data_IF_542137316206
#
_entry.id   IF_542137316206
#
_cell.length_a   1.000
_cell.length_b   1.000
_cell.length_c   1.000
_cell.angle_alpha   90.00
_cell.angle_beta   90.00
_cell.angle_gamma   90.00
#
_symmetry.space_group_name_H-M   'P 1'
#
loop_
_entity.id
_entity.type
_entity.pdbx_description
1 polymer ?
#
# COMPACT_ATOMS: atom_id res chain seq x y z
N UNK A 1 -33.57 37.76 -96.05
CA UNK A 1 -32.91 37.66 -97.16
C UNK A 1 -31.23 38.38 -97.42
N UNK A 2 -30.80 37.78 -98.22
CA UNK A 2 -29.90 38.35 -98.47
C UNK A 2 -28.34 38.96 -97.61
N UNK A 3 -27.39 38.63 -97.69
CA UNK A 3 -26.25 38.36 -98.43
C UNK A 3 -25.76 39.32 -98.80
N UNK A 4 -24.42 40.08 -98.12
CA UNK A 4 -22.95 40.22 -99.55
C UNK A 4 -22.50 40.42 -98.65
N UNK A 5 -20.90 39.77 -98.47
CA UNK A 5 -19.59 40.39 -98.81
C UNK A 5 -19.01 41.92 -99.43
N UNK A 6 -18.21 42.42 -98.60
CA UNK A 6 -17.08 43.42 -99.36
C UNK A 6 -15.73 43.14 -98.72
N UNK A 7 -14.64 42.88 -99.68
CA UNK A 7 -13.40 42.45 -98.95
C UNK A 7 -12.25 43.26 -99.66
N UNK A 8 -11.42 43.64 -98.97
CA UNK A 8 -9.93 44.31 -98.58
C UNK A 8 -9.94 45.60 -99.68
N UNK A 9 -9.39 46.37 -98.86
CA UNK A 9 -7.78 46.80 -99.21
C UNK A 9 -7.48 47.33 -98.46
N UNK A 10 -5.96 47.14 -98.13
CA UNK A 10 -4.96 47.79 -97.13
C UNK A 10 -4.28 48.99 -97.14
N UNK A 11 -4.09 49.74 -96.17
CA UNK A 11 -2.91 50.55 -96.02
C UNK A 11 -1.94 50.21 -95.06
N UNK A 12 -1.12 49.50 -95.31
CA UNK A 12 -0.09 49.18 -94.22
C UNK A 12 0.94 50.49 -94.07
N UNK A 13 1.34 50.23 -92.31
CA UNK A 13 2.89 50.99 -92.37
C UNK A 13 3.18 50.04 -91.18
N UNK A 14 4.40 49.09 -91.55
CA UNK A 14 4.81 48.45 -90.97
C UNK A 14 6.23 49.14 -90.38
N UNK A 15 6.66 48.87 -88.99
CA UNK A 15 7.66 48.39 -88.47
C UNK A 15 7.85 48.84 -86.39
N UNK A 16 8.31 48.16 -85.84
CA UNK A 16 9.00 47.00 -85.77
C UNK A 16 8.43 46.09 -85.21
N UNK A 17 9.18 44.60 -85.46
CA UNK A 17 8.51 43.33 -84.72
C UNK A 17 9.67 43.42 -83.79
N UNK A 18 8.78 41.95 -83.19
CA UNK A 18 9.48 41.21 -82.20
C UNK A 18 9.39 41.24 -80.92
N UNK A 19 9.06 40.14 -80.25
CA UNK A 19 8.57 38.71 -80.72
C UNK A 19 8.21 38.12 -79.37
N UNK A 20 6.99 36.90 -79.71
CA UNK A 20 5.99 36.10 -78.75
C UNK A 20 5.66 36.32 -77.66
N UNK A 21 3.83 35.58 -77.93
CA UNK A 21 3.53 35.50 -76.90
C UNK A 21 3.06 33.72 -77.77
N UNK A 22 2.00 33.00 -76.86
CA UNK A 22 0.89 32.33 -77.11
C UNK A 22 -0.02 32.18 -75.93
N UNK A 23 -1.01 32.99 -75.68
CA UNK A 23 -2.30 32.69 -74.76
C UNK A 23 -2.38 31.02 -74.72
N UNK A 24 -2.86 30.61 -73.54
CA UNK A 24 -3.66 28.61 -73.39
C UNK A 24 -4.40 29.28 -72.12
N UNK A 25 -5.79 28.45 -72.17
CA UNK A 25 -6.72 28.11 -71.38
C UNK A 25 -7.16 29.33 -70.18
N UNK A 26 -8.01 29.77 -70.00
CA UNK A 26 -9.53 28.70 -70.27
C UNK A 26 -9.42 28.44 -68.80
N UNK A 27 -10.38 28.81 -68.17
CA UNK A 27 -11.31 28.17 -67.25
C UNK A 27 -10.53 27.24 -66.00
N UNK A 28 -10.35 28.09 -64.80
CA UNK A 28 -10.44 27.60 -63.78
C UNK A 28 -10.90 29.01 -62.88
N UNK A 29 -12.57 28.73 -62.70
CA UNK A 29 -13.55 28.91 -61.18
C UNK A 29 -13.08 27.80 -59.94
N UNK A 30 -12.57 28.36 -58.97
CA UNK A 30 -12.28 27.66 -57.51
C UNK A 30 -11.29 27.34 -57.65
N UNK A 31 -10.59 27.52 -56.40
CA UNK A 31 -9.37 27.03 -55.10
C UNK A 31 -8.25 27.55 -56.00
N UNK A 32 -7.82 29.06 -55.23
CA UNK A 32 -6.98 29.02 -54.37
C UNK A 32 -7.60 28.26 -53.32
N UNK A 33 -7.05 27.12 -53.28
CA UNK A 33 -6.90 26.56 -51.94
C UNK A 33 -6.09 27.05 -51.26
N UNK A 34 -6.64 27.77 -49.94
CA UNK A 34 -6.07 27.74 -48.74
C UNK A 34 -5.13 26.50 -48.39
N UNK A 35 -3.94 26.39 -48.19
CA UNK A 35 -3.49 25.24 -48.01
C UNK A 35 -2.95 25.67 -46.15
N UNK A 36 -4.85 25.79 -45.59
CA UNK A 36 -4.54 25.01 -44.28
C UNK A 36 -3.35 23.83 -43.88
N UNK A 37 -2.01 23.96 -44.00
CA UNK A 37 -1.68 23.28 -43.56
C UNK A 37 -2.55 22.70 -42.14
N UNK A 38 -3.39 21.64 -42.46
CA UNK A 38 -3.79 21.26 -41.05
C UNK A 38 -2.53 19.92 -40.79
N UNK A 39 -1.84 20.78 -40.35
CA UNK A 39 -0.97 19.92 -39.60
C UNK A 39 -1.83 19.04 -38.74
N UNK A 40 -2.14 17.93 -38.54
CA UNK A 40 -2.64 17.24 -37.67
C UNK A 40 -1.95 17.49 -36.14
N UNK A 41 -3.51 18.88 -35.57
CA UNK A 41 -2.97 18.49 -34.07
C UNK A 41 -2.95 17.04 -33.60
N UNK A 42 -1.65 17.15 -33.48
CA UNK A 42 -1.02 15.33 -32.86
C UNK A 42 -1.82 15.45 -31.82
N UNK A 43 -2.78 15.37 -30.93
CA UNK A 43 -3.79 14.98 -29.95
C UNK A 43 -2.42 13.97 -28.96
N UNK A 44 -1.77 15.03 -28.29
CA UNK A 44 -0.61 14.20 -27.88
C UNK A 44 -1.75 12.70 -26.55
N UNK A 45 -1.43 11.59 -26.81
CA UNK A 45 -2.01 10.74 -26.03
C UNK A 45 -2.18 10.75 -24.83
N UNK A 46 -2.68 10.73 -24.12
CA UNK A 46 -2.86 11.17 -22.70
C UNK A 46 -1.76 9.98 -21.99
N UNK A 47 -0.85 10.78 -21.23
CA UNK A 47 -0.41 9.53 -20.61
C UNK A 47 -1.01 8.27 -19.38
N UNK A 48 -0.57 7.20 -20.04
CA UNK A 48 -0.93 6.18 -19.79
C UNK A 48 -0.76 6.00 -18.04
N UNK A 49 -2.02 5.71 -17.46
CA UNK A 49 -2.17 5.79 -15.81
C UNK A 49 -1.74 4.11 -15.19
N UNK A 50 -0.93 4.15 -14.86
CA UNK A 50 -0.62 2.87 -13.58
C UNK A 50 -1.08 3.04 -12.21
N UNK A 51 -1.63 2.21 -11.61
CA UNK A 51 -1.71 1.77 -10.41
C UNK A 51 -1.36 0.68 -10.03
N UNK A 52 -0.29 0.60 -8.19
CA UNK A 52 0.09 -0.09 -7.85
C UNK A 52 -0.75 -0.61 -6.46
N UNK A 53 -1.67 -1.35 -6.04
CA UNK A 53 -2.11 -2.10 -5.18
C UNK A 53 -1.47 -2.63 -4.39
N UNK A 54 -0.54 -2.10 -3.18
CA UNK A 54 0.48 -3.00 -2.49
C UNK A 54 0.62 -2.71 -1.02
N UNK A 55 1.12 -3.72 -0.72
CA UNK A 55 1.67 -3.42 1.31
C UNK A 55 3.58 -4.05 1.25
N UNK A 56 3.74 -3.02 2.16
CA UNK A 56 5.23 -3.59 2.91
C UNK A 56 6.08 -3.59 1.44
N UNK A 57 6.55 -4.52 1.44
CA UNK A 57 7.65 -4.74 0.44
C UNK A 57 7.29 -4.26 -1.22
N UNK A 58 6.21 -3.55 -1.15
CA UNK A 58 5.93 -2.66 -2.21
C UNK A 58 6.63 -1.76 -2.17
N UNK A 59 6.61 -0.92 -1.12
CA UNK A 59 6.96 0.11 -0.73
C UNK A 59 8.25 0.49 -1.09
N UNK A 60 8.92 -0.57 -0.37
CA UNK A 60 10.31 -0.92 -0.57
C UNK A 60 11.15 -0.92 -2.53
N UNK A 61 10.12 -1.47 -2.87
CA UNK A 61 10.62 -1.77 -4.07
C UNK A 61 10.21 -0.25 -4.95
N UNK A 62 9.30 0.26 -4.45
CA UNK A 62 8.60 1.62 -4.93
C UNK A 62 10.01 3.03 -4.57
N UNK A 63 10.27 2.94 -3.42
CA UNK A 63 11.19 4.12 -2.35
C UNK A 63 12.64 3.95 -2.65
N UNK A 64 12.77 2.53 -2.63
CA UNK A 64 14.17 1.89 -2.77
C UNK A 64 14.68 1.67 -4.12
N UNK A 65 13.65 1.30 -4.92
CA UNK A 65 13.94 0.47 -6.41
C UNK A 65 14.04 1.77 -7.35
N UNK A 66 13.34 2.91 -6.88
CA UNK A 66 13.09 4.03 -7.27
C UNK A 66 12.21 3.76 -9.06
N UNK A 67 11.19 3.12 -8.43
CA UNK A 67 10.10 2.57 -9.36
C UNK A 67 9.51 3.94 -9.95
N UNK A 68 9.02 4.85 -8.82
CA UNK A 68 8.20 5.50 -9.52
C UNK A 68 8.51 6.88 -10.49
N UNK A 69 9.86 7.67 -9.88
CA UNK A 69 11.06 8.30 -10.76
C UNK A 69 11.24 7.58 -12.19
N UNK A 70 11.51 6.23 -12.36
CA UNK A 70 11.50 5.51 -13.75
C UNK A 70 10.57 5.58 -14.06
N UNK A 71 9.53 4.76 -14.16
CA UNK A 71 8.49 4.82 -14.54
C UNK A 71 8.08 6.30 -15.37
N UNK A 72 7.96 7.38 -14.28
CA UNK A 72 7.86 9.08 -14.46
C UNK A 72 8.92 9.24 -15.77
N UNK A 73 10.10 8.83 -15.36
CA UNK A 73 11.22 9.16 -16.33
C UNK A 73 10.64 8.96 -18.35
N UNK A 74 9.57 7.74 -18.16
CA UNK A 74 9.78 6.91 -19.52
C UNK A 74 8.21 7.92 -19.75
N UNK A 75 7.39 9.13 -19.13
CA UNK A 75 6.36 9.49 -19.36
C UNK A 75 5.23 8.92 -19.05
N UNK A 76 5.16 8.02 -17.89
CA UNK A 76 4.07 7.39 -17.66
C UNK A 76 3.60 8.03 -16.01
N UNK A 77 2.11 7.78 -16.32
CA UNK A 77 1.09 8.68 -14.37
C UNK A 77 1.25 6.97 -14.01
N UNK A 78 2.23 7.28 -12.39
CA UNK A 78 2.35 5.82 -11.47
C UNK A 78 1.39 6.65 -10.48
N UNK A 79 0.72 5.47 -9.94
CA UNK A 79 -0.22 5.95 -8.72
C UNK A 79 0.19 4.54 -7.87
N UNK A 80 -0.03 4.85 -6.45
CA UNK A 80 0.10 3.48 -6.13
C UNK A 80 -0.69 3.46 -4.70
N UNK A 81 -1.16 2.47 -4.09
CA UNK A 81 -2.35 2.79 -2.60
C UNK A 81 -1.45 1.68 -1.90
N UNK A 82 -0.95 1.86 -0.83
CA UNK A 82 -0.50 1.38 0.04
C UNK A 82 -1.85 0.49 1.14
N UNK A 83 -1.12 0.53 2.42
CA UNK A 83 -2.22 0.32 3.79
C UNK A 83 -3.36 1.42 3.52
N UNK A 84 -4.56 1.09 4.03
CA UNK A 84 -5.83 2.31 3.75
C UNK A 84 -5.20 2.87 4.44
N UNK A 85 -4.91 3.32 6.01
CA UNK A 85 -4.04 4.33 6.61
C UNK A 85 -3.20 5.34 6.05
N UNK A 86 -2.33 4.46 4.93
CA UNK A 86 -1.36 5.51 4.19
C UNK A 86 -2.50 6.02 2.97
N UNK A 87 -3.22 5.34 2.27
CA UNK A 87 -3.74 5.49 0.89
C UNK A 87 -3.09 5.37 -0.28
N UNK A 88 -3.65 6.50 -1.01
CA UNK A 88 -3.33 6.55 -2.32
C UNK A 88 -2.55 7.49 -2.54
N UNK A 89 -1.31 7.55 -2.98
CA UNK A 89 -0.32 8.14 -4.06
C UNK A 89 -0.50 8.55 -5.38
N UNK A 90 -0.63 10.06 -5.75
CA UNK A 90 -0.54 10.59 -6.67
C UNK A 90 0.22 10.08 -7.88
N UNK A 91 0.19 10.76 -8.82
CA UNK A 91 1.46 10.40 -10.05
C UNK A 91 2.96 10.94 -9.51
N UNK A 92 2.87 12.47 -8.79
CA UNK A 92 3.87 13.04 -7.62
C UNK A 92 4.58 12.77 -7.10
N UNK A 93 3.51 11.32 -6.44
CA UNK A 93 4.09 10.63 -5.40
C UNK A 93 3.44 11.42 -4.12
N UNK A 94 2.63 12.15 -4.14
CA UNK A 94 2.04 12.96 -3.20
C UNK A 94 0.87 12.28 -2.42
N UNK A 95 0.68 11.85 -1.14
CA UNK A 95 -0.63 11.34 -0.74
C UNK A 95 -1.81 12.40 -0.60
N UNK A 96 -2.95 11.97 -0.98
CA UNK A 96 -3.83 12.39 -1.87
C UNK A 96 -5.11 12.24 -0.37
N UNK A 97 -4.58 11.79 0.85
CA UNK A 97 -5.32 11.95 2.12
C UNK A 97 -6.93 11.12 1.46
N UNK A 98 -6.73 10.22 0.86
CA UNK A 98 -7.82 9.02 0.03
C UNK A 98 -7.20 7.40 -0.03
N UNK A 99 -8.42 6.65 0.49
CA UNK A 99 -8.37 5.58 0.32
C UNK A 99 -8.83 5.03 -0.56
N UNK A 100 -8.65 3.25 -0.80
CA UNK A 100 -9.49 2.82 -1.82
C UNK A 100 -10.61 1.62 -1.03
N UNK A 101 -10.65 2.15 0.30
CA UNK A 101 -11.08 1.41 1.31
C UNK A 101 -10.90 -0.30 0.90
N UNK A 102 -9.59 -0.62 0.62
CA UNK A 102 -9.36 -2.01 0.85
C UNK A 102 -10.00 -2.79 2.06
N UNK A 103 -11.25 -4.17 1.64
CA UNK A 103 -11.29 -4.87 2.87
C UNK A 103 -10.40 -5.17 3.46
N UNK A 104 -10.84 -5.03 4.95
CA UNK A 104 -10.10 -5.26 6.00
C UNK A 104 -8.57 -5.16 5.60
N UNK A 105 -8.35 -4.38 5.07
CA UNK A 105 -7.18 -4.07 4.70
C UNK A 105 -6.29 -5.41 4.20
N UNK A 106 -6.91 -6.22 3.67
CA UNK A 106 -6.02 -7.74 3.05
C UNK A 106 -5.80 -7.51 1.54
N UNK A 107 -4.80 -7.68 1.49
CA UNK A 107 -3.77 -7.97 0.09
C UNK A 107 -3.31 -9.43 -0.20
N UNK A 108 -4.23 -10.18 0.71
CA UNK A 108 -3.75 -11.74 0.90
C UNK A 108 -4.56 -12.35 -0.65
N UNK A 109 -4.40 -13.81 -1.24
CA UNK A 109 -5.22 -14.28 -2.59
C UNK A 109 -6.54 -13.84 -2.11
N UNK A 110 -7.23 -14.48 -1.21
CA UNK A 110 -8.44 -14.29 -0.65
C UNK A 110 -8.63 -12.86 -0.91
N UNK A 111 -8.71 -12.48 -0.04
CA UNK A 111 -8.52 -10.58 0.03
C UNK A 111 -8.86 -10.01 -1.76
N UNK A 112 -7.51 -10.31 -2.56
CA UNK A 112 -7.62 -10.15 -3.99
C UNK A 112 -9.32 -11.10 -4.63
N UNK A 113 -9.37 -11.94 -4.30
CA UNK A 113 -10.69 -12.73 -5.06
C UNK A 113 -11.91 -11.77 -4.35
N UNK A 114 -11.79 -10.97 -2.88
CA UNK A 114 -12.70 -10.26 -2.70
C UNK A 114 -12.90 -9.23 -3.45
N UNK A 115 -11.96 -8.88 -3.58
CA UNK A 115 -12.16 -7.51 -4.63
C UNK A 115 -12.20 -7.86 -5.46
N UNK A 116 -11.75 -8.62 -6.47
CA UNK A 116 -11.59 -8.58 -7.86
C UNK A 116 -13.41 -9.26 -8.12
N UNK A 117 -14.22 -9.66 -7.22
CA UNK A 117 -16.07 -9.83 -6.84
C UNK A 117 -16.68 -8.69 -6.95
N UNK A 118 -15.89 -7.42 -6.48
CA UNK A 118 -16.73 -6.49 -6.26
C UNK A 118 -17.51 -6.23 -7.18
N UNK A 119 -18.75 -5.24 -7.35
CA UNK A 119 -19.38 -4.99 -8.02
C UNK A 119 -19.29 -3.74 -8.47
N UNK A 120 -19.00 -3.04 -9.99
CA UNK A 120 -18.84 -1.84 -10.42
C UNK A 120 -19.73 -0.69 -9.71
N UNK A 121 -19.42 0.41 -9.40
CA UNK A 121 -20.00 1.48 -9.23
C UNK A 121 -19.62 2.70 -9.81
N UNK A 122 -20.36 4.05 -10.21
CA UNK A 122 -19.96 4.98 -10.84
C UNK A 122 -20.98 6.00 -9.87
N UNK A 123 -20.11 7.28 -9.29
CA UNK A 123 -18.30 7.46 -8.91
C UNK A 123 -17.92 5.71 -8.50
N UNK A 124 -16.85 6.06 -8.52
CA UNK A 124 -16.52 4.60 -7.88
C UNK A 124 -16.50 4.27 -6.37
N UNK A 125 -16.94 3.45 -5.73
CA UNK A 125 -16.90 3.79 -4.10
C UNK A 125 -15.95 2.66 -3.39
N UNK A 126 -16.00 1.83 -4.07
CA UNK A 126 -14.84 0.38 -3.70
C UNK A 126 -13.75 -0.03 -4.74
N UNK A 127 -13.17 -0.96 -3.68
CA UNK A 127 -11.43 -1.25 -4.11
C UNK A 127 -11.94 -1.39 -5.83
N UNK A 128 -12.56 -2.30 -6.11
CA UNK A 128 -12.22 -2.51 -7.93
C UNK A 128 -12.69 -1.03 -8.60
N UNK A 129 -13.89 -1.19 -8.17
CA UNK A 129 -14.50 0.22 -8.96
C UNK A 129 -13.46 1.45 -9.26
N UNK A 130 -12.16 1.68 -8.25
CA UNK A 130 -11.28 2.84 -8.10
C UNK A 130 -10.16 2.27 -9.07
N UNK A 131 -9.72 0.95 -8.73
CA UNK A 131 -8.68 0.34 -9.06
C UNK A 131 -9.40 0.18 -10.92
N UNK A 132 -10.26 0.08 -11.52
CA UNK A 132 -10.49 -0.23 -13.07
C UNK A 132 -10.18 0.90 -13.83
N UNK A 133 -9.99 2.50 -12.91
CA UNK A 133 -9.94 3.53 -13.79
C UNK A 133 -8.83 3.84 -14.22
N UNK A 134 -7.90 2.49 -14.05
CA UNK A 134 -6.23 2.88 -14.32
C UNK A 134 -6.48 1.77 -15.80
N UNK A 135 -5.46 2.32 -16.59
CA UNK A 135 -4.81 1.67 -18.11
C UNK A 135 -4.46 0.37 -17.70
N UNK A 136 -2.96 0.27 -16.41
CA UNK A 136 -2.23 -0.81 -16.19
C UNK A 136 -2.82 -0.86 -14.62
N UNK A 137 -3.20 -2.34 -14.14
CA UNK A 137 -3.71 -2.67 -12.33
C UNK A 137 -2.13 -3.73 -12.10
N UNK A 138 -1.32 -2.77 -11.64
CA UNK A 138 -0.63 -3.90 -10.71
C UNK A 138 -1.06 -4.16 -9.09
N UNK A 139 -1.03 -5.38 -8.83
CA UNK A 139 -1.39 -5.83 -7.52
C UNK A 139 -0.30 -6.74 -7.02
N UNK A 140 -0.28 -7.37 -5.26
CA UNK A 140 0.85 -7.77 -4.76
C UNK A 140 0.43 -8.59 -3.41
N UNK A 141 0.99 -9.76 -3.08
CA UNK A 141 0.63 -10.25 -1.77
C UNK A 141 1.51 -9.73 -0.90
N UNK A 142 1.86 -9.86 0.34
CA UNK A 142 3.36 -9.76 1.23
C UNK A 142 4.03 -11.20 1.02
N UNK A 143 5.37 -10.97 1.73
CA UNK A 143 5.82 -12.27 2.57
C UNK A 143 4.80 -13.15 2.84
N UNK A 144 3.96 -12.64 4.17
CA UNK A 144 3.72 -13.90 5.05
C UNK A 144 3.03 -15.00 4.02
N UNK A 145 2.47 -14.51 2.78
CA UNK A 145 1.54 -15.21 1.50
C UNK A 145 2.99 -16.46 1.29
N UNK A 146 3.77 -16.38 1.35
CA UNK A 146 5.05 -17.59 0.93
C UNK A 146 4.65 -18.52 2.11
N UNK A 147 4.42 -18.40 3.69
CA UNK A 147 4.00 -19.23 4.10
C UNK A 147 2.96 -20.53 3.96
N UNK A 148 3.01 -21.25 2.97
CA UNK A 148 2.16 -22.02 2.54
C UNK A 148 2.24 -23.70 3.01
N UNK A 149 1.90 -23.68 4.07
CA UNK A 149 2.09 -25.22 4.51
C UNK A 149 1.64 -27.02 4.35
N UNK A 150 0.94 -26.46 3.29
CA UNK A 150 0.70 -27.90 2.79
C UNK A 150 -0.25 -27.50 1.26
N UNK A 151 -0.36 -28.64 0.79
CA UNK A 151 -0.72 -28.64 -0.70
C UNK A 151 -2.27 -28.28 -1.01
N UNK A 152 -2.99 -28.40 -0.03
CA UNK A 152 -4.12 -28.23 0.14
C UNK A 152 -4.36 -26.24 0.38
N UNK A 153 -3.57 -26.00 1.43
CA UNK A 153 -3.43 -24.45 1.03
C UNK A 153 -2.92 -23.79 -0.51
N UNK A 154 -2.17 -24.50 -1.02
CA UNK A 154 -1.32 -24.18 -2.25
C UNK A 154 -2.68 -23.93 -3.55
N UNK A 155 -3.79 -25.07 -3.24
CA UNK A 155 -4.74 -25.34 -3.97
C UNK A 155 -5.74 -24.23 -3.99
N UNK A 156 -5.38 -24.17 -2.77
CA UNK A 156 -6.97 -22.73 -2.05
C UNK A 156 -5.95 -21.40 -3.10
N UNK A 157 -5.06 -20.97 -3.00
CA UNK A 157 -4.48 -19.92 -3.44
C UNK A 157 -4.51 -19.96 -4.71
N UNK A 158 -4.81 -21.36 -5.50
CA UNK A 158 -5.02 -21.39 -7.20
C UNK A 158 -6.32 -21.28 -7.29
N UNK A 159 -7.31 -21.26 -6.54
CA UNK A 159 -8.49 -21.68 -6.60
C UNK A 159 -8.96 -19.48 -6.55
N UNK A 160 -8.57 -18.98 -5.67
CA UNK A 160 -8.37 -17.38 -5.54
C UNK A 160 -7.92 -16.76 -6.51
N UNK A 161 -6.96 -17.13 -7.21
CA UNK A 161 -6.50 -16.67 -8.52
C UNK A 161 -7.13 -17.21 -9.45
N UNK A 162 -7.98 -17.93 -9.80
CA UNK A 162 -8.75 -18.45 -10.55
C UNK A 162 -10.26 -17.64 -10.84
N UNK A 163 -10.42 -17.06 -9.43
CA UNK A 163 -11.50 -16.58 -9.62
C UNK A 163 -10.85 -14.93 -10.33
N UNK A 164 -9.69 -14.43 -9.38
CA UNK A 164 -9.34 -12.96 -10.13
C UNK A 164 -9.14 -13.36 -11.71
N UNK A 165 -8.74 -14.30 -12.17
CA UNK A 165 -8.37 -14.20 -13.49
C UNK A 165 -9.57 -14.22 -14.20
N UNK A 166 -10.88 -15.12 -13.80
CA UNK A 166 -12.17 -15.05 -14.71
C UNK A 166 -12.36 -13.36 -14.55
N UNK A 167 -12.39 -12.52 -13.61
CA UNK A 167 -12.60 -11.21 -13.55
C UNK A 167 -12.02 -10.51 -14.43
N UNK A 168 -10.74 -10.25 -14.45
CA UNK A 168 -9.72 -9.69 -15.72
C UNK A 168 -10.08 -10.40 -16.73
N UNK A 169 -10.68 -11.92 -17.39
CA UNK A 169 -11.11 -11.67 -18.99
C UNK A 169 -12.34 -10.70 -19.29
N UNK A 170 -12.91 -10.09 -18.31
CA UNK A 170 -14.07 -8.97 -18.52
C UNK A 170 -13.16 -8.10 -18.83
N UNK A 171 -12.50 -7.57 -19.06
CA UNK A 171 -11.80 -6.29 -18.71
C UNK A 171 -10.07 -6.80 -20.06
N UNK A 172 -11.00 -6.81 -21.15
CA UNK A 172 -9.46 -7.23 -22.34
C UNK A 172 -8.75 -5.95 -22.76
N UNK A 173 -9.64 -4.64 -22.50
CA UNK A 173 -8.69 -3.24 -22.98
C UNK A 173 -8.09 -2.88 -21.73
N UNK A 174 -7.99 -3.40 -20.49
CA UNK A 174 -6.88 -3.17 -19.17
C UNK A 174 -5.57 -4.31 -19.57
N UNK A 175 -5.02 -3.84 -18.71
CA UNK A 175 -3.45 -4.46 -18.76
C UNK A 175 -3.58 -4.82 -16.72
N UNK A 176 -3.25 -6.28 -16.60
CA UNK A 176 -3.41 -6.76 -15.44
C UNK A 176 -2.18 -7.11 -15.09
N UNK A 177 -1.12 -6.65 -13.82
CA UNK A 177 0.30 -7.70 -13.96
C UNK A 177 0.00 -7.68 -12.48
N UNK A 178 0.33 -9.24 -12.03
CA UNK A 178 0.36 -10.10 -11.08
C UNK A 178 1.89 -9.66 -10.68
N UNK A 179 2.14 -9.23 -9.42
CA UNK A 179 3.29 -9.43 -8.68
C UNK A 179 3.59 -10.51 -8.00
N UNK A 180 4.28 -11.17 -8.13
CA UNK A 180 4.31 -12.91 -7.06
C UNK A 180 4.62 -11.57 -5.65
N UNK A 181 4.19 -12.82 -4.67
CA UNK A 181 4.84 -12.58 -3.23
C UNK A 181 6.49 -12.70 -3.35
N UNK A 182 7.57 -11.90 -1.98
CA UNK A 182 8.13 -12.40 -1.72
C UNK A 182 8.59 -13.86 -0.82
N UNK A 183 10.08 -13.87 -1.33
CA UNK A 183 9.71 -15.48 -0.41
C UNK A 183 10.14 -15.54 1.32
N UNK A 184 10.05 -15.84 2.23
CA UNK A 184 10.50 -15.91 3.23
C UNK A 184 11.91 -15.93 3.79
N UNK A 185 12.46 -15.72 4.88
CA UNK A 185 14.13 -16.27 5.40
C UNK A 185 13.96 -17.19 5.77
N UNK A 186 14.76 -18.08 5.93
CA UNK A 186 15.47 -19.56 6.72
C UNK A 186 14.34 -19.40 7.87
N UNK A 187 14.20 -18.95 8.67
CA UNK A 187 13.72 -18.89 10.06
C UNK A 187 12.83 -18.57 10.15
N UNK A 188 11.72 -18.38 9.15
CA UNK A 188 10.40 -18.32 9.26
C UNK A 188 9.59 -19.34 8.22
N UNK A 189 10.56 -20.10 7.97
CA UNK A 189 9.72 -20.86 6.74
C UNK A 189 10.67 -22.37 6.92
N UNK A 190 9.58 -23.34 6.38
CA UNK A 190 10.35 -24.91 6.59
C UNK A 190 10.86 -25.02 4.49
N UNK A 191 11.95 -25.92 4.36
CA UNK A 191 12.36 -26.62 3.36
C UNK A 191 10.59 -26.80 2.51
N UNK A 192 9.89 -27.50 2.88
CA UNK A 192 8.62 -28.04 2.23
C UNK A 192 7.87 -26.33 2.09
N UNK A 193 7.90 -25.54 2.70
CA UNK A 193 6.25 -24.46 2.26
C UNK A 193 7.48 -23.37 1.36
N UNK A 194 8.38 -22.90 1.60
CA UNK A 194 9.75 -22.70 0.36
C UNK A 194 9.52 -23.08 -0.67
N UNK A 195 9.58 -24.28 -0.79
CA UNK A 195 9.28 -25.28 -1.97
C UNK A 195 7.91 -24.66 -2.76
N UNK A 196 6.75 -24.75 -1.54
CA UNK A 196 5.24 -25.03 -2.16
C UNK A 196 5.60 -23.14 -2.86
N UNK A 197 5.84 -22.25 -2.33
CA UNK A 197 5.58 -20.88 -2.25
C UNK A 197 6.04 -20.73 -3.97
N UNK A 198 7.36 -21.14 -3.81
CA UNK A 198 7.90 -21.03 -5.70
C UNK A 198 6.87 -21.95 -6.75
N UNK A 199 6.36 -22.52 -6.03
CA UNK A 199 5.87 -23.95 -6.90
C UNK A 199 4.60 -23.14 -7.01
N UNK A 200 3.65 -21.88 -6.26
CA UNK A 200 2.53 -21.06 -6.47
C UNK A 200 3.04 -20.04 -7.74
N UNK A 201 4.15 -19.53 -7.41
CA UNK A 201 4.36 -18.32 -8.40
C UNK A 201 4.82 -18.98 -9.84
N UNK A 202 5.66 -20.35 -9.78
CA UNK A 202 5.40 -20.55 -11.33
C UNK A 202 4.85 -20.90 -12.02
N UNK A 203 3.46 -21.74 -11.05
CA UNK A 203 2.05 -22.27 -11.79
C UNK A 203 1.23 -20.08 -12.00
N UNK A 204 1.07 -19.53 -11.66
CA UNK A 204 1.04 -18.41 -11.71
C UNK A 204 1.78 -17.56 -12.72
N UNK A 205 2.88 -18.13 -13.30
CA UNK A 205 3.68 -17.69 -14.64
C UNK A 205 3.43 -19.01 -15.96
N UNK A 206 2.61 -19.94 -15.51
CA UNK A 206 2.56 -21.09 -16.46
C UNK A 206 1.04 -21.08 -17.51
N UNK A 207 1.96 -21.69 -18.70
CA UNK A 207 0.22 -21.90 -19.86
C UNK A 207 -0.67 -21.98 -18.96
N UNK A 208 -1.00 -23.03 -18.65
CA UNK A 208 -2.11 -23.60 -17.70
C UNK A 208 -2.93 -22.70 -16.87
N UNK A 209 -2.29 -21.26 -16.34
CA UNK A 209 -2.91 -20.40 -16.12
C UNK A 209 -3.49 -19.10 -16.08
N UNK A 210 -1.86 -18.74 -17.57
CA UNK A 210 -2.49 -17.61 -18.01
C UNK A 210 -3.32 -17.98 -19.55
N UNK A 211 -3.04 -19.42 -19.72
CA UNK A 211 -3.85 -19.89 -20.98
C UNK A 211 -3.96 -18.83 -22.39
N UNK A 212 -3.20 -18.53 -22.44
CA UNK A 212 -2.67 -17.44 -24.08
C UNK A 212 -3.70 -16.11 -23.29
N UNK A 213 -3.92 -15.41 -22.24
CA UNK A 213 -4.45 -14.84 -22.40
C UNK A 213 -3.49 -13.27 -22.88
N UNK A 214 -3.99 -12.50 -23.20
CA UNK A 214 -3.22 -11.34 -23.74
C UNK A 214 -2.77 -10.00 -22.60
N UNK A 215 -4.02 -9.88 -21.67
CA UNK A 215 -4.36 -8.73 -20.99
C UNK A 215 -3.71 -8.85 -19.34
N UNK A 216 -3.12 -10.04 -19.32
CA UNK A 216 -2.32 -10.40 -17.82
C UNK A 216 -0.90 -11.10 -18.26
N UNK A 217 -0.30 -10.22 -16.84
CA UNK A 217 1.13 -10.82 -17.09
C UNK A 217 1.75 -11.05 -15.43
N UNK A 218 2.38 -11.21 -15.73
CA UNK A 218 3.31 -11.83 -14.31
C UNK A 218 4.62 -11.25 -14.44
N UNK A 219 5.28 -10.24 -13.55
CA UNK A 219 6.25 -9.73 -12.82
C UNK A 219 6.45 -10.81 -11.70
N UNK A 220 7.83 -11.35 -12.05
CA UNK A 220 8.02 -12.72 -10.83
C UNK A 220 9.27 -12.17 -9.88
N UNK A 221 8.39 -11.34 -8.88
CA UNK A 221 9.53 -10.73 -7.96
C UNK A 221 10.14 -11.70 -6.73
N UNK A 222 8.98 -12.98 -6.69
CA UNK A 222 9.97 -13.84 -5.52
C UNK A 222 11.22 -14.54 -6.65
N UNK A 223 11.28 -14.92 -7.36
CA UNK A 223 12.62 -15.50 -8.33
C UNK A 223 13.57 -14.26 -8.62
N UNK A 224 13.29 -13.50 -8.60
CA UNK A 224 14.55 -12.29 -8.39
C UNK A 224 14.75 -12.10 -6.96
N UNK A 225 14.13 -12.37 -6.36
CA UNK A 225 14.56 -12.26 -4.65
C UNK A 225 14.88 -13.74 -4.20
N UNK A 226 14.58 -14.89 -4.32
CA UNK A 226 14.80 -16.07 -4.13
C UNK A 226 15.99 -17.06 -4.38
N UNK A 227 17.05 -17.98 -3.07
CA UNK A 227 17.64 -18.10 -3.36
C UNK A 227 17.51 -19.96 -4.22
N UNK A 228 18.43 -20.59 -4.52
CA UNK A 228 18.35 -22.44 -5.04
C UNK A 228 17.26 -22.70 -3.14
N UNK A 229 17.73 -22.71 -2.81
CA UNK A 229 16.77 -23.00 -1.22
C UNK A 229 15.15 -22.43 -1.16
N UNK A 230 14.72 -21.81 -2.24
CA UNK A 230 13.35 -21.26 -2.37
C UNK A 230 13.27 -19.95 -0.88
N UNK A 231 14.06 -19.71 -0.57
CA UNK A 231 14.10 -18.55 0.33
C UNK A 231 15.14 -17.52 0.38
N UNK A 232 14.70 -16.32 0.95
CA UNK A 232 15.08 -15.19 0.65
C UNK A 232 16.88 -15.56 0.63
N UNK A 233 17.27 -14.66 -0.17
CA UNK A 233 19.08 -14.74 -0.47
C UNK A 233 19.47 -14.02 0.50
N UNK A 234 20.21 -14.81 0.93
CA UNK A 234 21.22 -14.48 2.23
C UNK A 234 21.81 -12.49 1.75
N UNK A 235 21.75 -12.08 0.96
CA UNK A 235 22.73 -10.76 0.27
C UNK A 235 21.68 -9.91 0.43
N UNK A 236 20.10 -10.22 0.06
CA UNK A 236 18.89 -9.81 0.22
C UNK A 236 18.16 -9.27 1.32
N UNK A 237 18.64 -10.40 2.66
CA UNK A 237 17.72 -9.97 3.90
C UNK A 237 18.28 -8.90 4.70
N UNK A 238 17.06 -8.44 5.68
CA UNK A 238 17.28 -7.53 6.14
C UNK A 238 17.92 -8.19 7.88
N UNK A 239 17.41 -9.23 8.00
CA UNK A 239 18.17 -9.87 9.59
C UNK A 239 17.33 -11.49 9.37
N UNK A 240 18.01 -12.66 9.93
CA UNK A 240 17.19 -13.73 10.19
C UNK A 240 15.63 -14.25 10.68
N UNK A 241 15.18 -13.25 10.86
CA UNK A 241 13.63 -12.95 11.09
C UNK A 241 12.70 -12.28 10.68
N UNK A 242 13.53 -11.34 9.57
CA UNK A 242 13.00 -10.39 8.88
C UNK A 242 12.88 -10.71 7.42
N UNK A 243 11.89 -11.14 6.73
CA UNK A 243 11.41 -11.25 5.43
C UNK A 243 11.30 -10.23 4.56
N UNK A 244 11.28 -9.00 5.08
CA UNK A 244 11.24 -7.81 3.82
C UNK A 244 12.88 -7.48 3.28
N UNK A 245 12.70 -7.61 1.61
CA UNK A 245 13.59 -6.94 1.02
C UNK A 245 14.55 -6.01 1.58
N UNK A 246 15.98 -6.19 1.59
CA UNK A 246 16.75 -4.98 2.17
C UNK A 246 16.85 -4.09 0.72
N UNK A 247 18.16 -2.66 1.25
CA UNK A 247 17.94 -1.92 0.09
C UNK A 247 18.30 -2.40 -1.12
N UNK A 248 19.38 -3.57 -0.85
CA UNK A 248 20.18 -3.60 -1.86
C UNK A 248 19.07 -4.50 -2.93
N UNK A 249 18.31 -5.34 -2.55
CA UNK A 249 16.82 -6.33 -3.32
C UNK A 249 16.24 -5.14 -4.34
N UNK A 250 16.10 -4.03 -3.10
CA UNK A 250 14.98 -3.26 -4.00
C UNK A 250 15.89 -2.07 -4.94
N UNK A 251 17.28 -1.78 -4.84
CA UNK A 251 17.58 -1.19 -6.05
C UNK A 251 18.18 -1.89 -6.93
N UNK A 252 18.27 -3.41 -7.05
CA UNK A 252 18.48 -4.47 -8.02
C UNK A 252 17.33 -4.76 -8.70
N UNK A 253 16.08 -4.90 -7.88
CA UNK A 253 15.24 -4.73 -8.88
C UNK A 253 14.50 -3.82 -9.35
N UNK A 254 14.07 -2.74 -8.63
CA UNK A 254 13.15 -2.10 -8.82
C UNK A 254 12.99 -1.15 -10.53
N UNK A 255 14.69 -1.16 -11.40
CA UNK A 255 15.00 -0.79 -12.81
C UNK A 255 14.37 -2.00 -13.37
N UNK A 256 14.58 -2.94 -12.80
CA UNK A 256 13.88 -4.46 -13.81
C UNK A 256 12.61 -4.19 -13.78
N UNK A 257 11.64 -3.43 -12.69
CA UNK A 257 10.57 -3.80 -12.27
C UNK A 257 9.84 -2.91 -13.45
N UNK A 258 10.36 -1.39 -13.06
CA UNK A 258 10.42 -0.31 -14.36
C UNK A 258 10.62 -0.79 -16.14
N UNK A 259 11.62 -2.04 -16.71
CA UNK A 259 11.71 -2.27 -17.70
C UNK A 259 10.58 -3.17 -17.89
N UNK A 260 10.10 -4.09 -16.85
CA UNK A 260 8.70 -5.01 -17.43
C UNK A 260 8.13 -4.32 -17.87
N UNK A 261 7.39 -3.22 -16.47
CA UNK A 261 5.71 -2.82 -16.85
C UNK A 261 6.10 -2.17 -17.73
N UNK A 262 7.21 -1.14 -18.92
CA UNK A 262 7.43 -0.62 -19.71
C UNK A 262 6.82 -1.95 -21.29
N UNK A 263 8.11 -2.71 -20.70
CA UNK A 263 7.95 -3.94 -22.15
C UNK A 263 6.61 -4.19 -21.93
N UNK A 264 5.52 -4.67 -20.87
CA UNK A 264 4.09 -4.82 -21.41
C UNK A 264 3.67 -3.90 -21.90
N UNK A 265 3.62 -2.59 -21.20
CA UNK A 265 3.13 -1.15 -21.95
C UNK A 265 3.25 -1.27 -23.54
N UNK A 266 4.23 -1.62 -24.00
CA UNK A 266 4.58 -1.35 -25.45
C UNK A 266 3.84 -2.79 -26.12
N UNK A 267 4.00 -3.60 -25.49
CA UNK A 267 3.76 -5.57 -26.37
C UNK A 267 1.98 -5.32 -26.58
N UNK A 268 1.47 -4.25 -25.67
CA UNK A 268 0.26 -3.98 -25.77
C UNK A 268 -0.42 -3.24 -26.38
N UNK A 269 0.06 -2.04 -26.21
CA UNK A 269 0.04 -1.14 -27.50
C UNK A 269 -0.64 -0.12 -26.85
N UNK A 270 -0.87 0.20 -24.93
CA UNK A 270 -2.12 0.95 -24.30
C UNK A 270 -1.53 2.44 -24.20
N UNK A 271 -2.50 2.71 -24.42
CA UNK A 271 -3.08 3.99 -25.37
C UNK A 271 -3.71 4.76 -23.68
N UNK A 272 -3.14 5.41 -23.39
CA UNK A 272 -3.61 6.43 -21.71
C UNK A 272 -5.34 7.01 -21.90
N UNK A 273 -6.24 6.41 -21.21
CA UNK A 273 -7.74 6.65 -21.11
C UNK A 273 -8.08 8.25 -20.92
N UNK A 274 -6.77 9.07 -21.27
CA UNK A 274 -7.55 10.24 -20.63
C UNK A 274 -6.97 10.58 -19.27
N UNK A 275 -7.66 11.99 -18.85
CA UNK A 275 -7.59 12.34 -17.38
C UNK A 275 -8.82 11.30 -16.62
N UNK A 276 -8.52 11.17 -15.11
CA UNK A 276 -9.29 10.65 -14.80
C UNK A 276 -10.68 11.21 -14.62
N UNK A 277 -11.64 10.60 -14.52
CA UNK A 277 -13.02 11.28 -14.30
C UNK A 277 -12.56 11.92 -13.28
N UNK A 278 -12.94 13.76 -13.25
CA UNK A 278 -13.07 14.48 -12.30
C UNK A 278 -14.57 13.46 -11.51
N UNK A 279 -14.05 13.31 -10.65
CA UNK A 279 -14.80 12.99 -9.39
C UNK A 279 -15.13 14.01 -8.84
N UNK A 280 -16.12 14.25 -9.21
CA UNK A 280 -17.43 16.28 -8.86
C UNK A 280 -16.72 15.70 -7.26
N UNK A 281 -16.73 17.06 -6.93
CA UNK A 281 -16.87 16.82 -5.38
C UNK A 281 -18.28 16.48 -4.65
N UNK A 282 -17.93 15.71 -3.97
CA UNK A 282 -19.09 15.20 -3.46
C UNK A 282 -20.09 16.08 -3.29
N UNK A 283 -21.36 16.57 -3.97
CA UNK A 283 -21.92 17.28 -3.47
C UNK A 283 -22.48 16.27 -2.38
N UNK A 284 -22.92 17.35 -1.44
CA UNK A 284 -23.27 16.12 0.30
C UNK A 284 -24.26 15.25 -0.50
N UNK A 285 -24.47 14.17 -0.09
CA UNK A 285 -25.81 13.43 -0.02
C UNK A 285 -26.59 14.03 0.26
N UNK A 286 -28.30 13.80 -0.72
CA UNK A 286 -29.46 13.75 -0.03
C UNK A 286 -29.84 13.69 1.37
N UNK A 287 -30.38 14.06 1.97
CA UNK A 287 -31.10 13.68 3.54
C UNK A 287 -31.94 12.69 3.26
N UNK A 288 -31.34 11.19 3.83
CA UNK A 288 -31.85 9.97 3.83
C UNK A 288 -32.48 9.88 5.07
N UNK A 289 -34.09 9.78 5.24
CA UNK A 289 -35.09 9.65 6.50
C UNK A 289 -34.88 8.88 7.31
N UNK A 290 -34.73 9.24 8.97
CA UNK A 290 -33.93 8.71 9.63
C UNK A 290 -34.14 7.45 10.18
N UNK A 291 -33.31 6.59 10.06
CA UNK A 291 -33.66 5.29 11.25
C UNK A 291 -32.87 5.65 12.36
N UNK A 292 -33.72 5.22 13.66
CA UNK A 292 -33.56 5.99 15.29
C UNK A 292 -32.35 5.91 15.25
N UNK A 293 -32.11 6.97 16.66
CA UNK A 293 -30.62 7.51 16.40
C UNK A 293 -29.72 6.64 17.24
N UNK A 294 -28.46 6.83 16.57
CA UNK A 294 -27.25 6.54 17.33
C UNK A 294 -27.31 7.42 18.41
N UNK A 295 -27.11 7.31 19.80
CA UNK A 295 -26.51 8.32 20.88
C UNK A 295 -25.34 9.42 20.02
N UNK A 296 -25.52 10.25 20.82
CA UNK A 296 -24.17 10.93 20.91
C UNK A 296 -23.30 11.11 21.33
N UNK A 297 -22.18 10.96 20.30
CA UNK A 297 -20.51 10.22 21.01
C UNK A 297 -20.78 11.90 22.49
N UNK A 298 -19.96 12.06 23.20
CA UNK A 298 -20.04 13.01 24.22
C UNK A 298 -18.30 13.32 24.02
N UNK A 299 -18.44 14.80 24.18
CA UNK A 299 -17.19 15.69 24.45
C UNK A 299 -16.38 15.02 25.55
N UNK A 300 -14.96 15.04 25.76
CA UNK A 300 -14.35 14.78 26.87
C UNK A 300 -14.66 13.20 27.76
N UNK A 301 -14.16 12.55 27.75
CA UNK A 301 -13.84 11.73 28.65
C UNK A 301 -12.70 11.65 29.29
N UNK A 302 -11.68 12.62 30.35
CA UNK A 302 -11.17 12.16 31.21
C UNK A 302 -11.19 10.97 31.59
N UNK A 303 -10.07 9.70 31.90
CA UNK A 303 -10.56 8.56 32.29
C UNK A 303 -10.83 9.01 33.86
N UNK A 304 -11.98 8.64 34.11
CA UNK A 304 -12.84 8.45 35.38
C UNK A 304 -11.81 7.24 36.03
N UNK A 305 -11.16 7.48 37.07
CA UNK A 305 -10.25 6.75 37.78
C UNK A 305 -11.15 6.21 38.80
N UNK A 306 -11.24 4.71 38.84
CA UNK A 306 -11.25 4.02 39.99
C UNK A 306 -10.30 3.23 40.84
N UNK A 307 -10.20 3.02 41.94
CA UNK A 307 -8.84 2.57 42.55
C UNK A 307 -9.29 1.43 42.61
N UNK A 308 -8.33 0.53 41.36
CA UNK A 308 -8.01 -0.80 41.10
C UNK A 308 -6.91 -1.16 41.89
N UNK A 309 -7.49 -2.12 42.73
CA UNK A 309 -6.14 -2.97 43.19
C UNK A 309 -5.97 -3.93 42.20
N UNK A 310 -4.39 -3.42 41.90
CA UNK A 310 -3.98 -3.95 40.42
C UNK A 310 -2.64 -4.98 41.07
N UNK A 311 -2.61 -6.36 40.65
CA UNK A 311 -0.97 -7.53 40.95
C UNK A 311 -0.07 -6.67 40.12
N UNK A 312 0.77 -6.24 40.36
CA UNK A 312 2.02 -6.25 39.99
C UNK A 312 2.65 -7.21 39.07
N UNK A 313 2.62 -6.67 37.32
CA UNK A 313 3.76 -7.72 36.90
C UNK A 313 5.33 -7.52 37.03
N UNK A 314 5.10 -5.76 37.08
CA UNK A 314 6.68 -5.87 36.63
C UNK A 314 6.40 -3.79 37.40
N UNK A 315 7.50 -3.54 38.69
CA UNK A 315 7.64 -2.63 39.20
C UNK A 315 9.12 -1.94 38.88
N UNK A 316 10.22 -3.30 38.03
CA UNK A 316 11.34 -2.57 37.51
C UNK A 316 12.25 -2.37 38.68
N UNK A 317 12.07 -3.50 39.98
CA UNK A 317 13.00 -3.46 41.51
C UNK A 317 13.96 -4.35 40.91
N UNK A 318 13.72 -4.97 40.18
CA UNK A 318 14.90 -6.50 39.66
C UNK A 318 14.90 -6.30 38.28
N UNK A 319 15.79 -6.78 37.49
CA UNK A 319 16.58 -6.92 36.20
C UNK A 319 15.36 -7.69 35.74
N UNK A 320 14.76 -6.66 34.87
CA UNK A 320 13.34 -7.76 34.01
C UNK A 320 14.24 -8.06 32.90
N UNK A 321 14.47 -9.58 32.46
CA UNK A 321 15.32 -9.80 30.92
C UNK A 321 13.78 -9.65 30.11
N UNK A 322 14.19 -10.09 28.81
CA UNK A 322 13.71 -9.73 27.29
C UNK A 322 12.61 -8.92 27.42
N UNK A 323 13.48 -7.70 27.40
CA UNK A 323 13.03 -6.22 26.71
C UNK A 323 13.53 -6.10 25.48
N UNK A 324 12.54 -5.75 24.04
CA UNK A 324 13.19 -5.68 22.81
C UNK A 324 12.52 -4.26 22.71
N UNK A 325 13.69 -3.98 21.46
CA UNK A 325 13.62 -2.93 20.86
C UNK A 325 13.40 -2.29 19.73
N UNK A 326 12.27 -1.77 18.57
CA UNK A 326 12.15 -2.01 17.40
C UNK A 326 11.67 -0.55 16.61
N UNK A 327 12.77 -0.15 15.87
CA UNK A 327 12.25 1.18 15.09
C UNK A 327 12.45 1.40 13.93
N UNK A 328 11.29 1.55 13.13
CA UNK A 328 11.58 1.80 11.59
C UNK A 328 12.97 2.93 10.75
N UNK A 329 13.22 2.52 9.43
CA UNK A 329 14.93 3.41 8.90
C UNK A 329 14.60 4.71 9.48
N UNK A 330 15.69 5.41 10.04
CA UNK A 330 15.93 6.74 10.55
C UNK A 330 14.68 7.13 11.94
N UNK A 331 13.68 6.17 12.34
CA UNK A 331 13.71 6.66 13.81
C UNK A 331 14.34 5.37 14.72
N UNK A 332 14.90 6.34 15.98
CA UNK A 332 15.02 5.51 17.11
C UNK A 332 14.33 5.65 18.28
N UNK A 333 14.30 4.05 19.20
CA UNK A 333 13.89 4.11 19.82
C UNK A 333 15.02 3.26 21.07
N UNK A 334 15.34 4.06 22.37
CA UNK A 334 16.02 3.72 23.41
C UNK A 334 15.64 3.23 24.77
N UNK A 335 15.67 1.99 25.52
CA UNK A 335 15.35 2.21 26.77
C UNK A 335 16.58 2.03 27.56
N UNK A 336 16.10 2.77 28.98
CA UNK A 336 17.14 1.82 29.86
C UNK A 336 16.41 2.23 31.39
N UNK A 337 17.01 1.23 32.44
CA UNK A 337 16.51 1.94 33.77
C UNK A 337 16.78 3.20 34.04
N UNK A 338 15.95 3.53 34.99
CA UNK A 338 15.97 4.83 35.45
C UNK A 338 16.10 4.94 37.05
N UNK A 339 16.57 5.56 38.08
CA UNK A 339 16.36 5.26 39.04
C UNK A 339 16.11 6.91 40.00
N UNK A 340 16.31 7.84 39.22
CA UNK A 340 16.13 9.30 39.19
C UNK A 340 14.62 9.53 39.04
N UNK A 341 13.43 9.00 38.33
CA UNK A 341 12.24 9.36 37.76
C UNK A 341 11.65 7.76 37.88
N UNK A 342 10.99 7.87 38.83
CA UNK A 342 10.04 6.74 39.28
C UNK A 342 8.71 7.18 39.98
N UNK A 343 7.68 5.92 39.83
CA UNK A 343 6.34 6.49 40.39
C UNK A 343 6.45 5.37 41.58
N UNK A 344 6.79 4.79 41.91
CA UNK A 344 7.36 4.28 42.92
C UNK A 344 8.87 3.19 43.39
N UNK A 345 8.79 2.67 44.81
CA UNK A 345 10.45 1.86 44.42
C UNK A 345 11.34 2.44 43.95
N UNK A 346 12.38 1.57 43.90
CA UNK A 346 13.75 2.16 43.59
C UNK A 346 14.08 2.75 42.07
N UNK A 347 13.50 1.94 40.71
CA UNK A 347 13.52 2.57 39.62
C UNK A 347 12.47 2.74 38.76
N UNK A 348 12.33 3.11 37.21
CA UNK A 348 11.63 2.79 36.21
C UNK A 348 12.27 2.63 35.02
N UNK A 349 11.43 2.54 33.74
CA UNK A 349 11.60 2.14 32.57
C UNK A 349 11.84 3.14 31.70
N UNK A 350 12.78 3.79 31.63
CA UNK A 350 12.60 5.16 30.53
C UNK A 350 13.18 4.43 29.24
N UNK A 351 12.17 5.06 28.40
CA UNK A 351 12.52 5.09 26.74
C UNK A 351 12.61 6.81 26.04
N UNK A 352 13.92 6.55 25.27
CA UNK A 352 13.86 7.56 24.91
C UNK A 352 13.67 7.65 23.31
N UNK A 353 12.35 8.28 22.57
CA UNK A 353 11.90 8.19 21.04
C UNK A 353 12.53 9.27 20.18
N UNK A 354 13.10 8.90 18.84
CA UNK A 354 12.56 9.54 18.01
C UNK A 354 12.24 9.56 16.61
N UNK A 355 10.83 9.23 16.77
CA UNK A 355 10.30 8.87 15.34
C UNK A 355 9.88 9.63 14.25
N UNK A 356 10.40 9.64 13.11
CA UNK A 356 10.52 10.26 11.89
C UNK A 356 9.06 10.52 11.03
N UNK A 357 8.21 11.25 10.79
CA UNK A 357 7.48 11.63 10.23
C UNK A 357 7.12 10.00 9.05
N UNK A 358 6.12 9.49 8.81
CA UNK A 358 5.63 8.26 8.41
C UNK A 358 6.74 7.34 9.47
N UNK A 359 7.06 7.15 10.26
CA UNK A 359 7.63 6.15 11.21
C UNK A 359 6.88 5.71 12.23
N UNK A 360 6.98 4.30 12.91
CA UNK A 360 6.81 3.76 14.10
C UNK A 360 8.34 3.04 14.61
N UNK A 361 8.00 3.14 16.21
CA UNK A 361 9.05 2.39 16.94
C UNK A 361 8.13 2.34 18.00
N UNK A 362 8.99 1.20 19.21
CA UNK A 362 7.81 1.15 19.78
C UNK A 362 9.16 -0.13 21.10
N UNK A 363 8.47 -0.92 21.70
CA UNK A 363 9.47 -1.38 22.68
C UNK A 363 8.73 -2.18 23.72
N UNK A 364 8.71 -3.43 23.84
CA UNK A 364 8.29 -4.42 24.23
C UNK A 364 9.11 -5.36 25.63
N UNK A 365 8.05 -5.95 26.35
CA UNK A 365 8.88 -7.51 26.75
C UNK A 365 7.74 -8.77 26.81
N UNK A 366 8.74 -9.48 26.28
CA UNK A 366 8.03 -11.04 25.63
C UNK A 366 8.50 -12.29 26.92
N UNK A 367 7.33 -13.49 26.56
CA UNK A 367 7.90 -14.61 27.54
C UNK A 367 7.66 -15.66 27.16
N UNK A 368 8.84 -16.41 27.24
CA UNK A 368 8.86 -17.69 27.06
C UNK A 368 7.94 -18.45 27.55
N UNK A 369 7.32 -18.54 28.15
CA UNK A 369 5.80 -19.41 28.23
C UNK A 369 4.63 -18.23 28.58
N UNK A 370 3.51 -18.82 28.59
CA UNK A 370 2.13 -18.36 28.86
C UNK A 370 2.17 -17.89 30.32
N UNK A 371 1.82 -16.45 30.10
CA UNK A 371 1.31 -15.63 31.21
C UNK A 371 -0.16 -16.02 31.62
N UNK A 372 -0.64 -16.62 32.36
CA UNK A 372 -2.42 -16.71 33.06
C UNK A 372 -2.65 -15.68 33.76
N UNK A 373 -3.40 -14.31 33.15
CA UNK A 373 -3.64 -13.23 33.87
C UNK A 373 -5.29 -13.25 33.40
N UNK A 374 -5.80 -14.51 33.44
CA UNK A 374 -7.49 -14.44 33.07
C UNK A 374 -8.38 -14.64 34.94
N UNK A 375 -7.61 -14.45 35.61
CA UNK A 375 -8.00 -13.70 36.85
C UNK A 375 -8.62 -12.72 37.21
N UNK A 376 -8.10 -11.47 36.10
CA UNK A 376 -8.12 -10.42 36.19
C UNK A 376 -9.00 -9.98 34.87
N UNK A 377 -9.31 -8.72 35.31
CA UNK A 377 -10.11 -8.06 34.28
C UNK A 377 -9.30 -7.22 33.13
N UNK A 378 -8.54 -6.40 33.62
CA UNK A 378 -7.77 -5.57 32.80
C UNK A 378 -6.49 -5.85 32.53
N UNK A 379 -5.16 -5.04 32.13
CA UNK A 379 -4.37 -4.32 32.01
C UNK A 379 -4.07 -3.02 32.70
N UNK A 380 -2.75 -2.61 33.26
CA UNK A 380 -2.45 -0.70 33.59
C UNK A 380 -1.16 -0.87 33.76
N UNK A 381 -0.53 0.51 33.05
CA UNK A 381 0.44 0.72 33.69
C UNK A 381 0.56 2.29 34.11
N UNK A 382 1.49 2.59 34.72
CA UNK A 382 2.30 4.39 34.72
C UNK A 382 3.31 4.63 34.09
N UNK A 383 2.21 5.88 32.85
CA UNK A 383 3.27 6.18 32.29
C UNK A 383 3.45 7.67 33.02
N UNK A 384 4.61 8.39 32.92
CA UNK A 384 4.93 9.29 33.02
C UNK A 384 5.55 10.09 31.13
N UNK A 385 4.79 11.22 30.89
CA UNK A 385 4.91 11.96 30.09
C UNK A 385 5.73 13.60 30.29
N UNK A 386 6.68 14.47 30.03
CA UNK A 386 6.86 15.87 30.29
C UNK A 386 5.40 16.41 30.19
N UNK A 387 5.64 16.76 28.70
CA UNK A 387 4.36 17.22 27.90
C UNK A 387 3.05 17.18 28.33
N UNK A 388 2.86 15.71 27.37
CA UNK A 388 1.91 14.85 27.31
C UNK A 388 1.03 15.59 25.90
N UNK A 389 0.05 14.88 25.28
CA UNK A 389 -0.37 14.83 24.20
C UNK A 389 0.41 14.32 23.11
N UNK A 390 1.39 13.44 23.55
CA UNK A 390 1.44 12.41 22.55
C UNK A 390 0.42 11.28 22.26
N UNK A 391 0.25 10.42 20.91
CA UNK A 391 -0.62 9.41 20.80
C UNK A 391 0.16 7.79 21.05
N UNK A 392 -0.20 7.02 21.96
CA UNK A 392 1.13 6.06 22.26
C UNK A 392 -0.13 4.62 21.83
N UNK A 393 0.66 3.83 21.78
CA UNK A 393 -0.26 2.12 21.32
C UNK A 393 -0.26 1.62 22.57
N UNK A 394 -0.46 1.19 23.23
CA UNK A 394 -0.14 -0.14 24.57
C UNK A 394 -0.53 -1.72 23.59
N UNK A 395 0.04 -2.25 23.12
CA UNK A 395 0.01 -3.42 22.62
C UNK A 395 0.16 -4.77 23.60
N UNK A 396 -0.78 -5.86 23.01
CA UNK A 396 -0.73 -7.03 24.50
C UNK A 396 -0.34 -8.54 23.01
N UNK A 397 -0.04 -9.37 23.33
CA UNK A 397 0.49 -10.64 22.63
C UNK A 397 -0.29 -11.79 23.54
N UNK A 398 -1.17 -12.71 22.61
CA UNK A 398 -1.88 -13.60 23.29
C UNK A 398 -2.04 -14.57 22.08
N UNK A 399 -1.86 -15.50 22.82
CA UNK A 399 -2.01 -16.96 21.69
C UNK A 399 -0.86 -17.59 22.18
N UNK A 400 -0.73 -18.91 21.02
CA UNK A 400 1.25 -19.81 21.43
C UNK A 400 2.37 -18.88 21.28
N UNK A 401 3.01 -19.12 21.93
CA UNK A 401 4.38 -18.72 22.35
C UNK A 401 5.12 -18.62 20.75
N UNK A 402 5.78 -17.61 20.03
CA UNK A 402 6.24 -17.72 18.70
C UNK A 402 5.61 -17.46 17.64
N UNK A 403 3.89 -16.98 17.69
CA UNK A 403 2.97 -16.87 16.97
C UNK A 403 1.77 -16.17 17.68
N UNK A 404 1.87 -15.55 18.37
CA UNK A 404 1.18 -14.51 19.28
C UNK A 404 0.32 -13.94 18.53
N UNK A 405 -1.09 -13.42 18.67
CA UNK A 405 -1.35 -12.49 18.06
C UNK A 405 -1.73 -11.16 18.86
N UNK A 406 -1.19 -10.08 18.24
CA UNK A 406 -1.08 -8.93 18.52
C UNK A 406 -2.59 -8.36 18.84
N UNK A 407 -2.74 -7.90 20.23
CA UNK A 407 -4.28 -6.52 20.33
C UNK A 407 -3.78 -5.55 21.17
N UNK A 408 -4.33 -4.09 20.23
CA UNK A 408 -4.07 -3.16 20.50
C UNK A 408 -5.23 -2.16 20.97
N UNK A 409 -4.59 -0.68 21.85
CA UNK A 409 -5.31 0.04 22.35
C UNK A 409 -4.60 1.05 22.14
N UNK A 410 -5.10 2.20 21.76
CA UNK A 410 -4.65 3.36 21.76
C UNK A 410 -5.04 4.74 22.83
N UNK A 411 -3.92 5.40 23.36
CA UNK A 411 -4.27 6.42 24.54
C UNK A 411 -3.36 7.68 24.38
N UNK A 412 -3.84 8.20 24.53
CA UNK A 412 -2.88 10.43 24.70
C UNK A 412 -2.39 9.65 26.37
N UNK A 413 -0.84 10.62 25.97
CA UNK A 413 -0.46 11.02 26.71
C UNK A 413 -1.12 12.45 27.69
N UNK A 414 -0.82 11.88 28.93
CA UNK A 414 -1.10 13.44 30.11
C UNK A 414 0.60 13.74 30.66
N UNK A 415 0.53 15.19 30.83
CA UNK A 415 1.67 15.64 31.32
C UNK A 415 1.43 14.79 33.06
N UNK A 416 3.16 14.32 33.27
CA UNK A 416 3.32 13.88 34.56
C UNK A 416 3.07 12.11 34.72
N UNK A 417 3.00 11.71 36.05
CA UNK A 417 2.55 10.30 35.83
C UNK A 417 0.87 10.10 35.95
N UNK A 418 0.49 9.50 35.39
CA UNK A 418 -0.91 9.00 35.04
C UNK A 418 -0.76 7.28 34.85
N UNK A 419 -2.22 6.50 35.63
CA UNK A 419 -2.03 5.75 35.37
C UNK A 419 -3.38 5.53 34.09
N UNK A 420 -2.77 4.19 33.15
CA UNK A 420 -3.68 3.79 32.04
C UNK A 420 -3.79 2.34 32.36
N UNK A 421 -4.96 2.69 32.39
CA UNK A 421 -5.89 0.75 32.77
C UNK A 421 -7.10 0.89 31.94
N UNK A 422 -6.81 -0.72 31.37
CA UNK A 422 -7.62 -0.91 29.97
C UNK A 422 -8.17 -2.21 30.57
N UNK A 423 -9.95 -2.85 30.59
CA UNK A 423 -10.42 -3.87 30.09
C UNK A 423 -9.98 -4.71 29.01
N UNK A 424 -9.83 -6.01 29.36
CA UNK A 424 -9.58 -6.82 27.95
C UNK A 424 -10.45 -6.59 26.80
N UNK A 425 -11.91 -6.20 27.07
CA UNK A 425 -12.37 -5.86 26.17
C UNK A 425 -12.22 -4.18 25.13
N UNK A 426 -11.67 -3.99 25.56
CA UNK A 426 -10.98 -2.19 24.78
C UNK A 426 -9.57 -2.87 23.95
N UNK A 427 -9.30 -4.29 24.37
CA UNK A 427 -8.22 -4.21 23.31
C UNK A 427 -8.49 -4.85 21.73
N UNK A 428 -8.26 -4.40 20.91
CA UNK A 428 -8.84 -4.41 19.48
C UNK A 428 -7.68 -5.82 18.94
N UNK A 429 -8.12 -6.95 18.27
CA UNK A 429 -7.14 -7.86 17.67
C UNK A 429 -6.13 -6.55 16.22
N UNK A 430 -4.90 -6.68 16.63
CA UNK A 430 -4.63 -5.74 15.18
C UNK A 430 -4.52 -6.12 14.11
N UNK A 431 -4.78 -5.19 13.42
CA UNK A 431 -4.95 -4.92 11.80
C UNK A 431 -3.71 -5.90 10.73
N UNK A 432 -2.97 -6.16 11.74
CA UNK A 432 -1.56 -6.89 11.17
C UNK A 432 -1.33 -7.97 11.78
N UNK A 433 -2.24 -8.75 12.49
CA UNK A 433 -2.27 -9.92 13.22
C UNK A 433 -2.37 -11.15 11.92
N UNK A 434 -1.82 -11.94 11.92
CA UNK A 434 -2.23 -13.34 10.89
C UNK A 434 -3.25 -14.00 11.44
N UNK A 435 -4.00 -14.55 10.36
CA UNK A 435 -5.96 -14.93 10.25
C UNK A 435 -5.68 -16.11 11.42
N UNK A 436 -4.77 -17.13 11.41
CA UNK A 436 -4.86 -18.58 11.85
C UNK A 436 -4.93 -18.02 13.90
N UNK A 437 -4.69 -16.64 13.90
CA UNK A 437 -4.72 -16.23 15.25
C UNK A 437 -5.89 -16.26 16.09
N UNK A 438 -5.91 -15.50 17.47
CA UNK A 438 -7.03 -15.76 18.12
C UNK A 438 -7.97 -14.48 17.22
N UNK A 439 -9.03 -14.47 17.50
CA UNK A 439 -9.98 -13.61 17.63
C UNK A 439 -10.62 -12.84 18.36
N UNK A 440 -10.32 -12.95 19.69
CA UNK A 440 -10.36 -12.10 20.75
C UNK A 440 -8.93 -11.99 22.21
N UNK A 441 -8.78 -11.73 22.52
CA UNK A 441 -7.65 -11.55 23.76
C UNK A 441 -7.88 -12.54 24.35
N UNK A 442 -7.07 -13.88 24.62
CA UNK A 442 -7.08 -14.79 25.37
C UNK A 442 -6.06 -14.52 27.01
N UNK A 443 -6.61 -13.95 27.61
CA UNK A 443 -6.00 -13.53 28.74
C UNK A 443 -5.28 -14.61 29.54
N UNK A 444 -5.40 -15.67 29.39
CA UNK A 444 -4.64 -17.20 30.03
C UNK A 444 -3.69 -17.58 29.14
N UNK A 445 -3.62 -17.13 28.05
CA UNK A 445 -1.86 -16.90 27.20
C UNK A 445 -1.60 -16.19 26.78
N UNK A 446 -1.11 -15.21 27.66
CA UNK A 446 -0.56 -14.16 27.22
C UNK A 446 1.36 -14.28 27.21
N UNK A 447 2.03 -13.60 26.31
CA UNK A 447 2.71 -13.62 25.94
C UNK A 447 3.80 -12.37 25.63
N UNK A 448 3.22 -11.32 25.75
CA UNK A 448 3.92 -10.19 26.03
C UNK A 448 3.21 -9.06 26.09
N UNK A 449 3.47 -7.65 25.88
CA UNK A 449 3.02 -6.59 25.86
C UNK A 449 4.39 -5.68 25.90
N UNK A 450 3.76 -4.26 24.78
CA UNK A 450 4.86 -3.01 24.64
C UNK A 450 3.91 -1.92 24.27
N UNK A 451 4.75 -0.79 24.45
CA UNK A 451 4.00 0.55 24.17
C UNK A 451 5.12 0.90 22.61
N UNK A 452 4.25 1.27 21.54
CA UNK A 452 4.05 1.69 20.53
C UNK A 452 3.96 3.08 20.23
N UNK A 453 5.08 3.86 19.25
CA UNK A 453 5.06 5.35 19.47
C UNK A 453 5.27 5.43 17.63
N UNK A 454 3.87 5.68 17.05
CA UNK A 454 3.53 6.09 15.82
C UNK A 454 2.89 7.39 15.94
N UNK A 455 3.65 8.42 15.11
CA UNK A 455 3.15 9.63 14.20
C UNK A 455 3.42 9.64 12.63
N UNK A 456 2.13 9.44 11.98
CA UNK A 456 1.96 9.65 10.30
C UNK A 456 1.85 10.94 10.02
N UNK A 457 2.40 12.00 10.69
CA UNK A 457 1.21 13.24 10.20
C UNK A 457 2.47 14.06 10.76
N UNK A 458 3.91 14.21 11.53
CA UNK A 458 5.10 14.61 11.87
C UNK A 458 6.10 13.85 12.04
N UNK A 459 7.23 13.86 12.11
CA UNK A 459 8.24 13.49 13.23
C UNK A 459 8.23 13.82 14.68
N UNK A 460 8.29 13.05 15.66
CA UNK A 460 7.80 13.40 17.16
C UNK A 460 9.30 12.32 17.64
N UNK A 461 9.82 13.57 18.91
CA UNK A 461 10.89 12.64 19.71
C UNK A 461 10.32 12.94 21.21
N UNK A 462 10.85 12.64 21.99
CA UNK A 462 10.56 12.41 23.44
C UNK A 462 11.00 11.64 24.25
N UNK A 463 10.57 11.59 25.34
CA UNK A 463 10.81 10.49 26.85
C UNK A 463 9.87 10.25 27.43
N UNK A 464 9.57 9.00 27.27
CA UNK A 464 8.48 8.32 28.81
C UNK A 464 9.28 7.76 29.19
N UNK A 465 8.53 7.54 30.68
CA UNK A 465 8.84 6.31 31.74
C UNK A 465 7.63 5.50 31.95
N UNK A 466 8.14 4.23 31.89
CA UNK A 466 6.51 3.20 32.52
C UNK A 466 7.43 3.27 34.05
N UNK A 467 5.91 2.77 34.54
CA UNK A 467 6.42 2.13 35.54
C UNK A 467 5.13 1.43 36.31
N UNK A 468 5.35 0.33 37.69
CA UNK A 468 4.14 -0.51 38.23
C UNK A 468 3.80 -0.91 37.03
N UNK A 469 3.64 -1.87 35.96
CA UNK A 469 2.87 -2.85 35.16
C UNK A 469 2.38 -3.56 36.22
N UNK A 470 0.92 -3.70 36.13
CA UNK A 470 -0.33 -4.33 36.69
C UNK A 470 -1.26 -4.87 36.00
N UNK A 471 -2.19 -5.81 36.58
CA UNK A 471 -3.22 -6.09 35.99
C UNK A 471 -4.48 -5.74 36.76
N UNK A 472 -5.80 -5.47 36.32
CA UNK A 472 -6.97 -4.46 37.10
C UNK A 472 -7.62 -5.86 37.68
N UNK A 473 -8.05 -5.77 39.20
CA UNK A 473 -9.11 -7.00 39.50
C UNK A 473 -10.21 -6.69 38.86
N UNK A 474 -11.58 -8.03 38.52
CA UNK A 474 -12.13 -7.78 37.75
C UNK A 474 -13.44 -7.15 38.95
#
# INVERSE_FOLDING_TARGET
>A
MKGEDYKIKTAGLKLGFSRGVPAFLCLILFAFFTVVLIFPLSAQAAPVKIIFLHHSCGQGLINGGNVREGLTAKGYQFYDHGYNEEGLRDAKGSYTGRNFNVPGDNTDPDGYAAIFTQKLTSPPKNTFSHLIQYDVILFKSCFPVSNIESDEQLNQYKSYYRTIINRMDQYPNKTFIIVTQPPLVPNETSPAAARRARAFTSWLKSDGFLNGRKNVFVFDFFDLLAGGDNMLKPGYRVGNHDSHPNDRANREIGPKFVSFIESVIKKRGVVGSGPMPKETAAEEPPEIEESPPAETIPETRTPKSPAVKSSLIDGFETDSPNWEVGAGDGSTVEIKFDEGKKKSGNRSLKANYSVKRDGCGGFGRYFDSHQNWGAYGGFSVWIYSEKGGEDMTLILFSGEVGSATPFETGFRTASGWKLYSFLWSEFKRSGWASEGGLTKIDPKKMTGFGVNVCDYSKSIKGTIWLDDIGLVSK
#
